data_IF_316784662005
#
_entry.id   IF_316784662005
#
_cell.length_a   1.000
_cell.length_b   1.000
_cell.length_c   1.000
_cell.angle_alpha   90.00
_cell.angle_beta   90.00
_cell.angle_gamma   90.00
#
_symmetry.space_group_name_H-M   'P 1'
#
loop_
_entity.id
_entity.type
_entity.pdbx_description
1 polymer ?
#
# COMPACT_ATOMS: atom_id res chain seq x y z
N UNK A 1 0.39 -88.90 -21.16
CA UNK A 1 -0.80 -87.68 -20.29
C UNK A 1 0.09 -86.78 -19.70
N UNK A 2 0.17 -85.60 -20.68
CA UNK A 2 1.04 -83.99 -19.55
C UNK A 2 -0.44 -83.26 -19.21
N UNK A 3 -0.21 -83.04 -18.36
CA UNK A 3 -1.00 -82.28 -17.31
C UNK A 3 -0.40 -80.90 -17.64
N UNK A 4 -0.87 -79.81 -18.61
CA UNK A 4 -0.59 -78.72 -18.25
C UNK A 4 -1.24 -77.11 -17.04
N UNK A 5 -0.03 -77.01 -16.23
CA UNK A 5 -0.69 -76.15 -15.10
C UNK A 5 -0.82 -74.91 -15.87
N UNK A 6 -1.80 -74.25 -15.80
CA UNK A 6 -2.17 -72.37 -16.06
C UNK A 6 -1.82 -72.14 -14.88
N UNK A 7 -0.42 -70.79 -14.61
CA UNK A 7 -0.61 -70.35 -13.66
C UNK A 7 -1.24 -68.50 -13.95
N UNK A 8 -1.76 -68.48 -13.02
CA UNK A 8 -3.03 -67.13 -13.16
C UNK A 8 -1.96 -66.24 -12.60
N UNK A 9 -1.20 -65.39 -12.94
CA UNK A 9 -0.97 -64.10 -12.60
C UNK A 9 -1.45 -63.27 -12.27
N UNK A 10 -1.97 -62.69 -10.93
CA UNK A 10 -3.15 -62.05 -10.42
C UNK A 10 -2.07 -60.85 -10.38
N UNK A 11 -2.24 -59.43 -11.35
CA UNK A 11 -1.84 -58.34 -11.17
C UNK A 11 -2.74 -57.22 -10.11
N UNK A 12 -2.24 -57.20 -9.06
CA UNK A 12 -2.52 -56.26 -7.97
C UNK A 12 -2.29 -54.96 -8.71
N UNK A 13 -3.23 -53.83 -9.38
CA UNK A 13 -3.28 -52.56 -9.62
C UNK A 13 -3.17 -52.17 -8.37
N UNK A 14 -2.71 -51.02 -7.86
CA UNK A 14 -2.64 -50.49 -6.33
C UNK A 14 -3.43 -49.01 -6.73
N UNK A 15 -3.82 -48.43 -6.10
CA UNK A 15 -4.30 -47.27 -6.64
C UNK A 15 -3.02 -46.10 -6.53
N UNK A 16 -2.89 -45.88 -7.35
CA UNK A 16 -1.74 -44.58 -7.65
C UNK A 16 -2.42 -43.49 -6.71
N UNK A 17 -2.51 -43.01 -5.81
CA UNK A 17 -2.46 -42.03 -5.03
C UNK A 17 -2.02 -40.78 -5.64
N UNK A 18 -2.46 -40.26 -6.73
CA UNK A 18 -2.27 -39.10 -7.19
C UNK A 18 -1.69 -37.84 -6.33
N UNK A 19 -0.81 -38.00 -5.53
CA UNK A 19 -0.62 -36.24 -5.16
C UNK A 19 -0.86 -35.47 -5.85
N UNK A 20 -1.77 -34.95 -6.12
CA UNK A 20 -2.11 -33.65 -6.72
C UNK A 20 -0.63 -32.51 -6.04
N UNK A 21 0.23 -32.22 -6.33
CA UNK A 21 1.09 -31.06 -6.54
C UNK A 21 0.09 -30.00 -5.80
N UNK A 22 0.43 -29.60 -4.40
CA UNK A 22 -0.30 -28.32 -4.35
C UNK A 22 0.43 -27.12 -5.54
N UNK A 23 -0.44 -26.47 -6.16
CA UNK A 23 0.32 -25.22 -7.21
C UNK A 23 0.96 -24.25 -6.38
N UNK A 24 1.97 -23.97 -6.31
CA UNK A 24 2.84 -22.72 -5.85
C UNK A 24 2.07 -21.41 -5.30
N UNK A 25 2.48 -20.65 -4.53
CA UNK A 25 1.80 -19.74 -3.10
C UNK A 25 1.63 -18.80 -4.18
N UNK A 26 0.54 -18.47 -4.75
CA UNK A 26 0.61 -16.67 -5.35
C UNK A 26 0.65 -15.77 -4.36
N UNK A 27 1.64 -14.92 -4.66
CA UNK A 27 1.46 -13.99 -3.73
C UNK A 27 1.20 -13.03 -5.23
N UNK A 28 0.10 -11.37 -4.33
CA UNK A 28 0.04 -10.53 -5.35
C UNK A 28 -0.02 -9.08 -4.69
N UNK A 29 1.27 -8.46 -5.69
CA UNK A 29 1.29 -7.37 -5.10
C UNK A 29 0.56 -5.96 -5.80
N UNK A 30 0.38 -4.61 -4.95
CA UNK A 30 -0.98 -3.72 -5.56
C UNK A 30 0.55 -2.75 -6.06
N UNK A 31 0.26 -2.78 -7.53
CA UNK A 31 0.77 -1.73 -8.69
C UNK A 31 2.24 -2.59 -8.74
N UNK A 32 2.53 -2.78 -10.45
CA UNK A 32 4.14 -3.44 -10.41
C UNK A 32 5.33 -2.65 -10.19
N UNK A 33 5.03 -1.37 -9.68
CA UNK A 33 6.33 -0.88 -9.45
C UNK A 33 6.42 -1.36 -7.95
N UNK A 34 5.76 -2.26 -7.38
CA UNK A 34 5.99 -2.48 -6.18
C UNK A 34 6.54 -3.92 -5.84
N UNK A 35 6.53 -4.84 -7.38
CA UNK A 35 6.51 -6.48 -7.27
C UNK A 35 8.36 -6.44 -6.89
N UNK A 36 9.41 -5.81 -7.32
CA UNK A 36 10.56 -6.31 -7.52
C UNK A 36 10.93 -5.74 -6.04
N UNK A 37 10.62 -4.56 -5.33
CA UNK A 37 11.21 -4.27 -4.12
C UNK A 37 10.71 -5.27 -3.17
N UNK A 38 9.15 -5.46 -2.48
CA UNK A 38 8.54 -6.21 -2.25
C UNK A 38 8.77 -8.04 -2.51
N UNK A 39 9.29 -8.65 -3.80
CA UNK A 39 10.38 -9.44 -4.26
C UNK A 39 11.75 -9.81 -2.99
N UNK A 40 12.38 -8.39 -3.42
CA UNK A 40 13.64 -8.55 -2.22
C UNK A 40 13.43 -8.54 -0.80
N UNK A 41 12.56 -7.79 -0.47
CA UNK A 41 12.38 -8.23 1.20
C UNK A 41 11.28 -9.40 1.62
N UNK A 42 10.34 -9.11 1.02
CA UNK A 42 9.50 -11.02 1.60
C UNK A 42 10.13 -12.09 0.80
N UNK A 43 9.44 -12.03 -0.46
CA UNK A 43 9.33 -13.42 -1.23
C UNK A 43 10.46 -13.93 -1.63
N UNK A 44 12.12 -13.32 -1.93
CA UNK A 44 12.95 -14.07 -2.43
C UNK A 44 13.77 -14.60 -0.69
N UNK A 45 13.88 -14.35 0.36
CA UNK A 45 13.90 -14.41 1.67
C UNK A 45 12.90 -15.30 2.07
N UNK A 46 11.94 -15.84 1.85
CA UNK A 46 10.95 -16.25 2.06
C UNK A 46 10.88 -17.78 1.51
N UNK A 47 11.37 -17.48 0.15
CA UNK A 47 11.85 -18.82 -0.75
C UNK A 47 13.08 -19.39 -0.46
N UNK A 48 14.12 -18.71 0.19
CA UNK A 48 15.26 -19.00 0.57
C UNK A 48 15.48 -19.91 2.03
N UNK A 49 14.38 -19.61 2.84
CA UNK A 49 14.20 -20.00 4.00
C UNK A 49 13.51 -21.25 4.25
N UNK A 50 12.46 -21.28 2.95
CA UNK A 50 10.97 -22.36 3.59
C UNK A 50 11.25 -23.36 2.75
N UNK A 51 12.13 -23.25 1.17
CA UNK A 51 11.75 -24.03 0.07
C UNK A 51 10.37 -23.93 -0.69
N UNK A 52 9.65 -23.14 -0.09
CA UNK A 52 8.00 -22.81 -0.42
C UNK A 52 8.11 -22.14 -1.98
N UNK A 53 7.64 -22.77 -3.40
CA UNK A 53 7.70 -22.29 -4.61
C UNK A 53 6.81 -21.33 -4.25
N UNK A 54 6.97 -20.01 -4.58
CA UNK A 54 6.36 -19.12 -4.75
C UNK A 54 6.09 -18.47 -6.02
N UNK A 55 4.82 -18.21 -6.74
CA UNK A 55 4.31 -17.15 -7.59
C UNK A 55 3.92 -16.10 -7.46
N UNK A 56 4.82 -14.99 -8.21
CA UNK A 56 4.39 -13.35 -7.67
C UNK A 56 3.44 -12.39 -8.48
N UNK A 57 2.62 -11.79 -8.61
CA UNK A 57 1.52 -11.37 -9.49
C UNK A 57 1.68 -9.84 -8.73
N UNK A 58 0.84 -9.04 -9.81
CA UNK A 58 0.50 -7.76 -9.91
C UNK A 58 -1.17 -7.45 -10.19
N UNK A 59 -1.38 -6.46 -9.05
CA UNK A 59 -2.82 -6.28 -9.93
C UNK A 59 -2.80 -3.97 -9.47
N UNK A 60 -3.42 -3.88 -10.91
CA UNK A 60 -4.03 -2.43 -10.03
C UNK A 60 -4.99 -1.77 -9.50
N UNK A 61 -5.15 -2.57 -8.10
CA UNK A 61 -6.08 -2.19 -7.29
C UNK A 61 -7.80 -2.07 -7.85
N UNK A 62 -8.77 -1.16 -6.86
CA UNK A 62 -9.71 -0.78 -7.43
C UNK A 62 -10.79 -2.39 -6.58
N UNK A 63 -11.70 -1.67 -6.06
CA UNK A 63 -12.78 -2.67 -5.18
C UNK A 63 -13.50 -3.81 -5.48
N UNK A 64 -14.01 -3.17 -6.75
CA UNK A 64 -14.53 -3.48 -7.91
C UNK A 64 -14.09 -4.58 -8.32
N UNK A 65 -13.13 -4.05 -8.91
CA UNK A 65 -11.84 -5.00 -9.76
C UNK A 65 -11.59 -6.20 -8.75
N UNK A 66 -11.09 -5.98 -7.38
CA UNK A 66 -10.90 -6.99 -6.33
C UNK A 66 -11.97 -7.84 -6.36
N UNK A 67 -13.25 -7.78 -6.05
CA UNK A 67 -14.34 -8.50 -5.71
C UNK A 67 -14.40 -9.26 -6.85
N UNK A 68 -14.85 -8.87 -8.18
CA UNK A 68 -14.80 -9.77 -9.45
C UNK A 68 -13.70 -10.98 -9.40
N UNK A 69 -12.79 -10.35 -9.27
CA UNK A 69 -11.35 -11.09 -9.26
C UNK A 69 -11.47 -12.16 -7.94
N UNK A 70 -12.00 -11.87 -7.20
CA UNK A 70 -11.93 -12.88 -5.87
C UNK A 70 -13.26 -13.94 -5.46
N UNK A 71 -14.21 -13.86 -6.63
CA UNK A 71 -15.51 -14.28 -6.55
C UNK A 71 -15.20 -15.21 -8.13
N UNK A 72 -13.95 -14.95 -8.96
CA UNK A 72 -14.08 -16.16 -9.71
C UNK A 72 -13.94 -17.20 -9.71
N UNK A 73 -14.08 -18.40 -10.25
CA UNK A 73 -13.91 -19.59 -10.17
C UNK A 73 -12.66 -19.55 -10.02
N UNK A 74 -11.58 -19.55 -11.04
CA UNK A 74 -10.45 -19.60 -11.74
C UNK A 74 -9.36 -18.73 -10.44
N UNK A 75 -9.91 -18.22 -9.44
CA UNK A 75 -8.72 -17.48 -9.15
C UNK A 75 -7.67 -18.42 -7.97
N UNK A 76 -6.89 -18.07 -8.50
CA UNK A 76 -5.53 -18.47 -8.19
C UNK A 76 -4.55 -17.52 -7.08
N UNK A 77 -5.29 -16.33 -6.78
CA UNK A 77 -4.74 -15.69 -5.42
C UNK A 77 -4.85 -16.62 -4.34
N UNK A 78 -3.53 -16.12 -3.73
CA UNK A 78 -3.39 -16.62 -2.16
C UNK A 78 -3.41 -15.78 -0.85
N UNK A 79 -2.32 -14.66 -1.46
CA UNK A 79 -1.73 -13.79 -0.18
C UNK A 79 -1.93 -12.03 -1.68
N UNK A 80 -3.05 -10.94 -0.95
CA UNK A 80 -2.86 -10.21 -1.55
C UNK A 80 -2.60 -8.62 -0.82
N UNK A 81 -1.91 -8.58 -1.18
CA UNK A 81 -1.45 -6.65 -0.95
C UNK A 81 -2.81 -5.54 -1.07
N UNK A 82 -3.16 -5.29 -0.12
CA UNK A 82 -4.60 -4.55 0.03
C UNK A 82 -4.77 -2.94 0.74
N UNK A 83 -4.90 -1.78 0.06
CA UNK A 83 -5.25 -0.75 1.12
C UNK A 83 -6.30 -1.16 1.67
N UNK A 84 -6.44 0.17 2.52
CA UNK A 84 -7.36 -0.25 4.14
C UNK A 84 -9.00 0.22 3.58
N UNK A 85 -9.47 0.72 2.58
CA UNK A 85 -10.80 0.92 2.02
C UNK A 85 -10.69 -0.55 1.20
N UNK A 86 -9.92 -1.34 0.51
CA UNK A 86 -10.30 -2.48 -0.16
C UNK A 86 -9.80 -3.50 0.66
N UNK A 87 -9.24 -3.84 1.84
CA UNK A 87 -9.30 -4.42 2.92
C UNK A 87 -10.92 -4.67 3.90
N UNK A 88 -11.26 -3.02 3.92
CA UNK A 88 -12.60 -3.19 4.39
C UNK A 88 -13.74 -4.26 3.85
N UNK A 89 -13.76 -3.38 1.95
CA UNK A 89 -14.86 -3.90 1.49
C UNK A 89 -14.66 -5.44 1.46
N UNK A 90 -13.37 -6.14 0.90
CA UNK A 90 -13.38 -7.27 0.98
C UNK A 90 -13.36 -8.39 2.36
N UNK A 91 -13.38 -7.77 3.32
CA UNK A 91 -13.34 -8.52 4.49
C UNK A 91 -14.80 -8.60 4.75
N UNK A 92 -15.37 -7.29 4.44
CA UNK A 92 -17.17 -7.46 4.98
C UNK A 92 -17.74 -8.57 4.17
N UNK A 93 -17.10 -8.44 2.95
CA UNK A 93 -17.96 -9.24 1.82
C UNK A 93 -17.59 -10.80 2.30
N UNK A 94 -16.79 -11.06 3.09
CA UNK A 94 -16.55 -12.52 3.71
C UNK A 94 -15.11 -12.60 2.73
N UNK A 95 -14.85 -12.06 1.49
CA UNK A 95 -14.04 -12.85 0.48
C UNK A 95 -12.75 -13.13 0.72
N UNK A 96 -12.33 -12.92 2.11
CA UNK A 96 -10.59 -12.75 3.15
C UNK A 96 -11.35 -13.90 4.38
N UNK A 97 -9.44 -14.45 4.19
CA UNK A 97 -9.66 -15.35 5.49
C UNK A 97 -9.43 -14.28 7.07
N UNK A 98 -10.32 -14.73 8.06
CA UNK A 98 -10.48 -14.01 9.02
C UNK A 98 -8.71 -14.38 10.45
N UNK A 99 -7.78 -13.44 10.01
CA UNK A 99 -6.88 -13.75 10.52
C UNK A 99 -6.63 -14.40 11.85
N UNK A 100 -6.05 -15.67 12.53
CA UNK A 100 -5.71 -15.79 14.00
C UNK A 100 -4.06 -15.40 14.18
N UNK A 101 -4.04 -14.57 14.77
CA UNK A 101 -2.71 -13.46 14.87
C UNK A 101 -2.20 -14.07 15.96
N UNK A 102 -2.10 -15.02 16.43
CA UNK A 102 -1.60 -16.37 16.99
C UNK A 102 -0.43 -17.26 16.74
N UNK A 103 -0.99 -17.24 15.31
CA UNK A 103 -0.47 -18.03 14.39
C UNK A 103 0.50 -17.36 13.55
N UNK A 104 0.69 -15.73 13.65
CA UNK A 104 1.28 -14.75 12.86
C UNK A 104 2.22 -13.88 14.12
N UNK A 105 2.85 -14.28 15.37
CA UNK A 105 3.26 -13.67 16.22
C UNK A 105 2.69 -12.51 17.30
N UNK A 106 1.04 -12.93 17.42
CA UNK A 106 0.19 -11.58 18.44
C UNK A 106 -0.17 -10.50 17.91
N UNK A 107 -1.39 -9.98 17.91
CA UNK A 107 -1.41 -8.37 17.78
C UNK A 107 -0.82 -7.92 18.29
N UNK A 108 0.01 -7.47 19.61
CA UNK A 108 0.99 -6.91 19.73
C UNK A 108 1.96 -6.52 19.55
N UNK A 109 2.37 -7.44 18.39
CA UNK A 109 3.79 -7.89 17.85
C UNK A 109 3.64 -6.46 16.78
N UNK A 110 2.76 -6.42 16.57
CA UNK A 110 2.31 -5.08 15.20
C UNK A 110 2.15 -3.91 15.77
N UNK A 111 2.32 -2.60 15.11
CA UNK A 111 1.91 -1.70 15.21
C UNK A 111 0.08 -1.23 15.26
N UNK A 112 -0.39 -0.70 16.02
CA UNK A 112 -2.45 -0.92 16.05
C UNK A 112 -2.36 -0.55 14.78
N UNK A 113 -2.10 0.23 13.84
CA UNK A 113 -1.76 0.75 12.51
C UNK A 113 -2.33 -0.32 11.80
N UNK A 114 -1.66 -1.78 11.63
CA UNK A 114 -1.38 -2.40 10.83
C UNK A 114 -1.68 -3.84 11.25
N UNK A 115 -2.96 -3.65 11.95
CA UNK A 115 -3.85 -4.38 12.56
C UNK A 115 -5.39 -4.71 12.06
N UNK A 116 -5.96 -5.59 11.20
CA UNK A 116 -7.45 -5.80 10.94
C UNK A 116 -7.38 -7.13 11.35
N UNK A 117 -9.03 -7.53 10.98
CA UNK A 117 -9.46 -9.00 11.20
C UNK A 117 -9.14 -9.09 10.22
N UNK A 118 -9.19 -8.96 9.26
CA UNK A 118 -8.57 -10.03 8.21
C UNK A 118 -7.18 -9.64 7.04
N UNK A 119 -6.73 -8.78 7.50
CA UNK A 119 -4.91 -8.33 7.13
C UNK A 119 -4.30 -7.53 8.11
N UNK A 120 -3.30 -8.00 7.98
CA UNK A 120 -2.16 -7.78 8.69
C UNK A 120 -1.36 -6.80 8.05
N UNK A 121 -0.57 -5.67 7.94
CA UNK A 121 0.46 -4.56 7.88
C UNK A 121 1.44 -5.04 6.92
N UNK A 122 1.12 -4.92 5.78
CA UNK A 122 2.68 -5.32 4.37
C UNK A 122 3.71 -4.28 4.86
N UNK A 123 2.99 -2.80 4.38
CA UNK A 123 4.12 -2.01 4.49
C UNK A 123 2.97 -0.73 4.95
N UNK A 124 4.36 0.52 5.37
CA UNK A 124 3.21 1.75 5.54
C UNK A 124 4.74 2.41 4.41
N UNK A 125 3.64 3.89 4.27
CA UNK A 125 4.25 4.79 3.13
C UNK A 125 3.37 6.29 3.59
N UNK A 126 4.06 7.23 3.41
CA UNK A 126 2.73 8.82 3.52
C UNK A 126 2.74 9.43 1.83
N UNK A 127 1.50 9.87 1.92
CA UNK A 127 1.69 11.15 0.83
C UNK A 127 2.22 12.00 1.53
N UNK A 128 3.66 12.67 1.11
CA UNK A 128 4.14 14.02 1.71
C UNK A 128 4.17 15.02 0.59
N UNK A 129 4.12 16.17 1.45
CA UNK A 129 4.68 17.39 0.36
C UNK A 129 6.00 17.28 0.26
N UNK A 130 6.42 16.73 -1.27
CA UNK A 130 7.83 17.21 -1.50
C UNK A 130 8.39 18.22 -2.22
N UNK A 131 9.50 18.88 -2.38
CA UNK A 131 10.21 19.40 -2.94
C UNK A 131 11.74 19.66 -2.60
N UNK A 132 12.42 20.36 -3.70
CA UNK A 132 13.64 20.16 -4.02
C UNK A 132 14.33 21.43 -2.86
N UNK A 133 15.07 21.12 -1.56
CA UNK A 133 15.96 22.09 -0.79
C UNK A 133 16.30 22.89 -1.66
N UNK A 134 16.99 22.67 -2.53
CA UNK A 134 18.25 23.20 -3.43
C UNK A 134 17.92 24.71 -4.10
N UNK A 135 16.23 25.24 -4.43
CA UNK A 135 15.55 25.55 -4.30
C UNK A 135 14.94 26.98 -3.48
N UNK A 136 14.50 26.16 -2.57
CA UNK A 136 14.17 26.67 -1.01
C UNK A 136 14.41 25.63 0.33
N UNK A 137 15.18 26.80 1.01
CA UNK A 137 15.79 25.55 2.33
C UNK A 137 14.97 25.07 3.42
N UNK A 138 13.60 26.05 3.21
CA UNK A 138 12.40 26.22 4.58
C UNK A 138 11.88 25.24 3.58
N UNK A 139 11.19 24.18 4.99
CA UNK A 139 10.24 23.17 5.02
C UNK A 139 9.42 23.89 4.97
N UNK A 140 8.26 23.82 3.61
CA UNK A 140 6.88 24.01 3.42
C UNK A 140 5.83 23.28 4.06
N UNK A 141 4.54 23.67 4.39
CA UNK A 141 3.65 23.68 4.79
C UNK A 141 2.37 22.86 3.36
N UNK A 142 1.41 22.50 4.24
CA UNK A 142 0.05 22.57 2.71
C UNK A 142 -0.26 23.90 2.85
N UNK A 143 -0.61 24.44 3.54
CA UNK A 143 -0.54 25.99 3.10
C UNK A 143 0.38 27.11 2.50
N UNK A 144 1.52 26.59 2.58
CA UNK A 144 2.41 27.24 1.60
C UNK A 144 2.36 26.42 -0.15
N UNK A 145 1.80 25.27 -0.11
CA UNK A 145 1.59 24.49 -1.51
C UNK A 145 0.76 25.60 -1.91
N UNK A 146 -0.66 25.86 -1.39
CA UNK A 146 -1.41 27.05 -1.91
C UNK A 146 -1.12 28.43 -2.00
N UNK A 147 0.02 28.81 -1.49
CA UNK A 147 0.65 30.35 -1.85
C UNK A 147 1.57 30.44 -2.74
N UNK A 148 1.03 30.51 -4.07
CA UNK A 148 1.67 30.81 -5.66
C UNK A 148 2.09 32.31 -5.58
N UNK A 149 1.28 33.40 -4.72
CA UNK A 149 2.62 34.17 -4.80
C UNK A 149 4.05 34.30 -3.84
N UNK A 150 3.70 33.76 -2.87
CA UNK A 150 5.18 33.30 -2.24
C UNK A 150 5.87 32.26 -3.01
N UNK A 151 5.70 31.12 -3.76
CA UNK A 151 6.22 29.98 -4.46
C UNK A 151 5.81 29.87 -5.75
N UNK A 152 5.71 30.66 -6.30
CA UNK A 152 5.75 30.94 -8.07
C UNK A 152 5.50 29.50 -8.64
N UNK A 153 5.09 29.08 -9.45
CA UNK A 153 5.31 27.40 -9.99
C UNK A 153 4.24 26.71 -9.95
N UNK A 154 4.57 25.66 -10.65
CA UNK A 154 3.39 24.68 -10.74
C UNK A 154 3.33 23.66 -9.33
N UNK A 155 2.10 23.25 -9.23
CA UNK A 155 2.06 22.05 -8.26
C UNK A 155 1.80 20.76 -8.88
N UNK A 156 2.19 19.38 -8.38
CA UNK A 156 2.31 18.06 -8.55
C UNK A 156 0.68 17.68 -7.42
N UNK A 157 -0.14 17.02 -8.45
CA UNK A 157 -1.27 16.16 -7.23
C UNK A 157 -1.87 15.31 -8.42
N UNK A 158 -1.58 14.15 -7.49
CA UNK A 158 -2.62 12.92 -7.95
C UNK A 158 -3.88 13.20 -8.65
N UNK A 159 -4.25 12.50 -9.46
CA UNK A 159 -5.11 12.26 -10.02
C UNK A 159 -6.03 11.46 -9.93
N UNK A 160 -6.71 11.87 -8.76
CA UNK A 160 -7.85 11.71 -8.01
C UNK A 160 -8.43 12.13 -6.81
N UNK A 161 -9.61 12.27 -6.29
CA UNK A 161 -10.10 12.56 -4.95
C UNK A 161 -9.52 12.13 -3.82
N UNK A 162 -8.57 10.70 -3.56
CA UNK A 162 -8.51 10.27 -2.50
C UNK A 162 -6.79 11.18 -1.97
N UNK A 163 -6.42 11.87 -0.94
CA UNK A 163 -5.84 12.28 -0.92
C UNK A 163 -5.90 13.68 -1.09
N UNK A 164 -6.44 13.86 -2.28
CA UNK A 164 -6.76 15.57 -2.32
C UNK A 164 -7.62 16.17 -1.42
N UNK A 165 -8.08 15.75 -1.31
CA UNK A 165 -9.93 16.42 -0.59
C UNK A 165 -9.17 16.48 0.85
N UNK A 166 -8.37 15.92 1.36
CA UNK A 166 -7.72 15.62 2.83
C UNK A 166 -6.48 16.99 2.80
N UNK A 167 -5.76 16.89 2.10
CA UNK A 167 -4.90 18.08 1.46
C UNK A 167 -5.47 19.20 1.68
N UNK A 168 -6.24 19.08 0.60
CA UNK A 168 -7.15 20.96 0.49
C UNK A 168 -7.88 21.59 1.44
N UNK A 169 -8.51 20.17 2.60
CA UNK A 169 -8.82 20.82 3.78
C UNK A 169 -7.72 20.92 4.65
N UNK A 170 -7.10 20.75 5.38
CA UNK A 170 -5.46 20.84 6.05
C UNK A 170 -5.21 22.25 5.62
N UNK A 171 -5.13 22.07 4.37
CA UNK A 171 -4.46 23.88 3.50
C UNK A 171 -5.36 24.75 4.10
N UNK A 172 -6.92 24.59 4.05
CA UNK A 172 -7.59 25.27 4.25
C UNK A 172 -7.84 25.73 5.93
N UNK A 173 -6.91 25.05 6.69
CA UNK A 173 -6.24 25.10 7.81
C UNK A 173 -8.04 23.95 8.81
N UNK A 174 -8.46 23.06 8.31
CA UNK A 174 -9.00 21.97 9.24
C UNK A 174 -8.11 21.23 9.84
N UNK A 175 -8.14 20.72 11.08
CA UNK A 175 -7.08 20.64 11.90
C UNK A 175 -7.02 18.88 11.45
N UNK A 176 -5.67 18.21 11.49
CA UNK A 176 -5.24 16.71 11.28
C UNK A 176 -6.20 15.59 11.11
N UNK A 177 -7.20 16.20 13.06
CA UNK A 177 -8.17 15.00 13.61
C UNK A 177 -9.34 15.41 13.15
N UNK A 178 -9.77 16.40 12.24
CA UNK A 178 -10.93 17.17 12.03
C UNK A 178 -11.43 16.50 10.33
N UNK A 179 -10.59 15.93 9.97
CA UNK A 179 -10.53 15.81 8.45
C UNK A 179 -11.31 15.04 7.91
N UNK A 180 -12.07 13.68 8.48
CA UNK A 180 -13.06 13.20 8.20
C UNK A 180 -14.28 13.26 8.73
N UNK A 181 -14.19 14.21 10.02
CA UNK A 181 -15.23 14.90 10.25
C UNK A 181 -15.91 15.25 9.38
N UNK A 182 -15.30 16.50 8.97
CA UNK A 182 -15.42 17.71 8.02
C UNK A 182 -15.71 16.85 6.73
N UNK A 183 -14.64 15.86 5.70
CA UNK A 183 -15.32 15.39 4.57
C UNK A 183 -16.73 14.28 4.73
N UNK A 184 -17.36 13.91 6.33
CA UNK A 184 -18.56 13.09 6.02
C UNK A 184 -19.69 13.95 5.44
N UNK A 185 -19.67 15.55 5.45
CA UNK A 185 -20.39 16.29 5.44
C UNK A 185 -20.31 16.94 4.17
N UNK A 186 -21.39 17.52 3.51
CA UNK A 186 -21.31 17.69 1.83
C UNK A 186 -20.78 18.78 1.48
N UNK A 187 -21.16 20.15 2.92
CA UNK A 187 -20.58 20.87 2.77
C UNK A 187 -18.97 21.31 2.80
N UNK A 188 -18.24 20.19 4.15
CA UNK A 188 -17.05 19.74 3.94
C UNK A 188 -16.05 19.32 2.82
N UNK A 189 -17.11 18.48 2.34
CA UNK A 189 -16.35 18.01 0.61
C UNK A 189 -16.94 19.06 -0.26
N UNK A 190 -17.67 20.22 -0.37
CA UNK A 190 -17.74 21.18 -1.24
C UNK A 190 -16.99 22.11 -0.60
N UNK A 191 -16.24 22.32 0.73
CA UNK A 191 -15.53 23.20 0.64
C UNK A 191 -14.01 22.64 0.06
N UNK A 192 -13.63 21.23 0.64
CA UNK A 192 -12.53 20.84 -0.49
C UNK A 192 -12.03 21.22 -2.12
N UNK A 193 -13.20 21.08 -2.42
CA UNK A 193 -13.19 21.29 -3.63
C UNK A 193 -13.58 22.73 -4.01
N UNK A 194 -13.52 23.79 -3.56
CA UNK A 194 -13.29 25.14 -3.83
C UNK A 194 -12.22 25.44 -3.59
N UNK A 195 -11.22 24.66 -2.18
CA UNK A 195 -10.45 24.79 -2.30
C UNK A 195 -8.88 24.29 -3.52
N UNK A 196 -9.27 23.38 -3.79
CA UNK A 196 -8.74 23.24 -5.13
C UNK A 196 -8.87 23.78 -6.04
N UNK A 197 -9.96 24.59 -6.43
CA UNK A 197 -10.42 25.40 -7.59
C UNK A 197 -9.29 26.40 -7.81
N UNK A 198 -8.54 26.98 -6.24
CA UNK A 198 -7.37 28.05 -6.16
C UNK A 198 -5.94 27.52 -7.29
N UNK A 199 -5.57 26.14 -7.12
CA UNK A 199 -4.82 25.48 -7.58
C UNK A 199 -4.79 25.22 -8.76
N UNK A 200 -6.20 24.82 -9.36
CA UNK A 200 -6.37 24.06 -10.85
C UNK A 200 -5.54 25.33 -12.11
N UNK A 201 -5.77 25.80 -12.44
CA UNK A 201 -4.78 26.48 -13.27
C UNK A 201 -2.92 26.39 -13.45
N UNK A 202 -2.84 25.54 -11.68
CA UNK A 202 -1.43 25.48 -11.32
C UNK A 202 -1.09 24.12 -11.57
N UNK A 203 -1.70 23.14 -12.13
CA UNK A 203 -2.04 21.58 -11.46
C UNK A 203 -0.90 21.12 -12.61
N UNK A 204 -0.29 20.02 -12.08
CA UNK A 204 0.14 18.99 -12.99
C UNK A 204 -0.36 17.48 -12.53
N UNK A 205 -1.07 16.94 -13.10
CA UNK A 205 -1.14 15.73 -12.66
C UNK A 205 -0.71 14.34 -13.14
N UNK A 206 -0.53 13.52 -11.69
CA UNK A 206 0.60 12.20 -11.84
C UNK A 206 -0.63 11.37 -11.25
N UNK A 207 -0.35 10.04 -11.50
CA UNK A 207 -1.09 8.73 -11.38
C UNK A 207 -0.05 7.35 -11.21
N UNK A 208 0.96 7.54 -11.19
CA UNK A 208 1.78 6.57 -10.16
C UNK A 208 3.15 7.51 -9.52
N UNK A 209 3.55 6.67 -8.12
CA UNK A 209 4.36 7.45 -7.44
C UNK A 209 5.56 7.72 -8.16
N UNK A 210 6.02 7.14 -9.49
CA UNK A 210 7.18 7.43 -10.50
C UNK A 210 7.14 8.55 -10.90
N UNK A 211 5.62 8.90 -11.53
CA UNK A 211 5.34 10.01 -11.96
C UNK A 211 5.14 11.82 -11.38
N UNK A 212 4.86 11.05 -10.06
CA UNK A 212 5.10 12.17 -9.15
C UNK A 212 6.39 12.50 -8.99
N UNK A 213 7.52 11.37 -8.77
CA UNK A 213 8.73 11.96 -8.69
C UNK A 213 9.58 12.61 -9.77
N UNK A 214 8.90 11.58 -11.29
CA UNK A 214 9.35 12.00 -12.42
C UNK A 214 9.54 13.94 -12.15
N UNK A 215 8.23 14.22 -12.20
CA UNK A 215 7.75 15.65 -12.23
C UNK A 215 8.23 16.70 -11.13
N UNK A 216 8.86 16.31 -10.48
CA UNK A 216 10.01 16.73 -9.19
C UNK A 216 11.52 16.95 -9.47
N UNK A 217 11.45 15.96 -10.53
CA UNK A 217 13.17 15.86 -10.82
C UNK A 217 13.42 16.26 -12.11
N UNK A 218 12.16 16.35 -12.63
CA UNK A 218 12.32 17.30 -13.90
C UNK A 218 12.33 18.67 -13.91
N UNK A 219 12.06 19.39 -12.70
CA UNK A 219 11.42 20.52 -12.11
C UNK A 219 10.20 21.35 -12.81
N UNK A 220 9.13 20.42 -13.22
CA UNK A 220 8.00 20.37 -14.27
C UNK A 220 7.22 20.92 -12.90
N UNK A 221 7.21 20.76 -11.93
CA UNK A 221 6.40 21.37 -10.32
C UNK A 221 7.37 21.59 -9.53
N UNK A 222 7.09 22.77 -8.67
CA UNK A 222 8.16 23.44 -7.61
C UNK A 222 7.68 22.56 -6.43
N UNK A 223 6.46 22.07 -6.13
CA UNK A 223 6.36 21.39 -5.11
C UNK A 223 5.49 19.66 -5.77
N UNK A 224 5.37 19.26 -4.96
CA UNK A 224 3.80 17.88 -5.13
C UNK A 224 3.47 17.11 -4.24
N UNK A 225 2.42 16.91 -3.87
CA UNK A 225 2.26 15.70 -3.23
C UNK A 225 2.55 14.54 -4.04
N UNK A 226 3.71 13.50 -2.87
CA UNK A 226 3.94 12.27 -3.38
C UNK A 226 4.57 11.45 -2.48
N UNK A 227 4.38 9.92 -2.76
CA UNK A 227 4.24 8.78 -2.06
C UNK A 227 6.08 8.73 -1.51
N UNK A 228 6.27 8.93 -0.29
CA UNK A 228 7.44 9.13 0.53
C UNK A 228 9.01 8.34 0.36
N UNK A 229 7.80 6.50 -0.26
CA UNK A 229 8.77 6.02 -0.37
C UNK A 229 9.58 6.57 -1.66
N UNK A 230 8.53 6.65 -2.57
CA UNK A 230 9.42 7.67 -3.63
C UNK A 230 10.65 8.58 -3.79
N UNK A 231 10.01 9.50 -2.94
CA UNK A 231 10.93 10.12 -2.46
C UNK A 231 12.03 9.62 -1.82
N UNK A 232 11.88 9.38 -1.08
CA UNK A 232 13.21 8.54 -0.21
C UNK A 232 14.26 8.04 -0.95
N UNK A 233 13.63 7.30 -1.81
CA UNK A 233 14.83 6.51 -2.43
C UNK A 233 15.22 7.39 -3.62
N UNK A 234 14.82 8.24 -4.18
CA UNK A 234 14.76 9.12 -5.12
C UNK A 234 15.95 10.16 -4.96
N UNK A 235 15.67 10.79 -3.46
CA UNK A 235 17.09 11.43 -2.58
C UNK A 235 18.09 10.70 -2.14
N UNK A 236 17.92 9.63 -2.01
CA UNK A 236 19.11 8.39 -1.61
C UNK A 236 20.14 8.19 -2.55
N UNK A 237 19.56 8.12 -4.19
CA UNK A 237 20.19 7.65 -4.99
C UNK A 237 20.58 8.94 -6.18
N UNK A 238 19.96 9.66 -6.43
CA UNK A 238 19.94 11.22 -7.10
C UNK A 238 20.68 12.04 -6.61
N UNK A 239 20.90 13.02 -7.78
CA UNK A 239 21.50 14.16 -7.59
C UNK A 239 20.82 15.31 -7.11
N UNK A 240 19.75 14.99 -6.67
CA UNK A 240 18.40 16.09 -5.97
C UNK A 240 18.55 16.15 -4.73
N UNK A 241 18.26 17.16 -3.79
CA UNK A 241 18.40 17.25 -2.58
C UNK A 241 16.35 17.85 -2.82
N UNK A 242 16.36 16.18 -2.38
CA UNK A 242 14.36 16.49 -2.24
C UNK A 242 13.97 16.05 -0.63
N UNK A 243 13.24 17.30 -0.08
CA UNK A 243 13.01 17.32 0.97
C UNK A 243 11.04 16.74 1.15
N UNK A 244 10.91 15.84 2.45
CA UNK A 244 9.79 15.69 2.95
C UNK A 244 9.06 16.18 4.05
N UNK A 245 7.66 16.86 3.66
CA UNK A 245 7.40 17.18 5.21
C UNK A 245 6.39 16.22 6.13
N UNK A 246 6.72 15.77 6.78
CA UNK A 246 5.57 14.71 7.31
C UNK A 246 4.64 15.20 8.24
N UNK A 247 4.76 16.30 8.65
CA UNK A 247 3.54 17.14 9.46
C UNK A 247 2.14 17.07 8.93
N UNK A 248 1.06 16.48 9.23
CA UNK A 248 -0.16 16.63 8.64
C UNK A 248 -0.01 15.88 6.90
N UNK A 249 0.76 15.18 6.85
CA UNK A 249 1.14 13.79 5.98
C UNK A 249 -0.08 12.98 5.93
N UNK A 250 -0.15 11.99 4.88
CA UNK A 250 -1.51 11.40 4.68
C UNK A 250 -0.86 9.88 4.91
N UNK A 251 -0.98 9.32 6.13
CA UNK A 251 -0.62 8.14 6.26
C UNK A 251 -1.29 7.01 5.83
N UNK A 252 -0.74 5.74 4.69
CA UNK A 252 -1.20 4.93 4.07
C UNK A 252 -0.63 3.86 4.56
N UNK A 253 -1.34 2.59 5.48
CA UNK A 253 -0.99 1.35 5.39
C UNK A 253 -1.54 0.56 4.09
N UNK A 254 -0.49 -0.74 3.66
CA UNK A 254 -1.00 -1.94 2.43
C UNK A 254 -0.81 -2.54 3.70
N UNK A 255 -1.57 -3.91 3.34
CA UNK A 255 -1.75 -5.00 4.58
C UNK A 255 -1.64 -6.36 3.64
N UNK A 256 -1.17 -7.32 3.83
CA UNK A 256 -1.21 -8.26 3.46
C UNK A 256 -2.87 -8.98 4.27
N UNK A 257 -3.21 -9.66 2.91
CA UNK A 257 -4.56 -10.41 3.65
C UNK A 257 -4.79 -11.76 2.23
N UNK A 258 -5.08 -13.16 3.20
CA UNK A 258 -5.00 -14.31 2.63
C UNK A 258 -6.82 -14.59 1.95
N UNK A 259 -6.49 -14.68 0.74
CA UNK A 259 -7.76 -14.92 0.05
C UNK A 259 -8.68 -15.93 0.74
N UNK A 260 -10.10 -16.12 0.84
CA UNK A 260 -10.86 -16.76 1.36
C UNK A 260 -10.81 -18.41 0.76
N UNK A 261 -10.70 -19.21 1.54
CA UNK A 261 -10.73 -20.87 0.99
C UNK A 261 -9.28 -21.22 -0.34
N UNK A 262 -8.25 -20.30 0.26
CA UNK A 262 -7.16 -20.51 -0.34
C UNK A 262 -6.52 -22.13 -0.65
N UNK A 263 -6.31 -22.98 -1.21
CA UNK A 263 -5.93 -24.00 -1.06
C UNK A 263 -4.52 -24.26 -0.55
N UNK A 264 -3.67 -23.16 -0.28
CA UNK A 264 -2.28 -22.69 0.31
C UNK A 264 -2.42 -22.10 1.36
N UNK A 265 -3.49 -22.08 2.56
CA UNK A 265 -3.83 -21.40 3.57
C UNK A 265 -2.78 -21.57 4.26
N UNK A 266 -1.84 -22.85 4.71
CA UNK A 266 -0.72 -23.17 5.54
C UNK A 266 0.19 -22.11 5.53
N UNK A 267 0.66 -22.51 3.80
CA UNK A 267 2.07 -21.39 3.17
C UNK A 267 1.42 -20.33 3.31
N UNK A 268 0.06 -19.28 3.24
CA UNK A 268 0.16 -18.37 2.93
C UNK A 268 -0.18 -17.54 4.49
N UNK A 269 -0.38 -18.31 5.57
CA UNK A 269 -0.19 -18.02 7.05
C UNK A 269 1.42 -18.13 7.81
N UNK A 270 1.89 -19.26 7.34
CA UNK A 270 3.90 -19.71 6.94
C UNK A 270 4.65 -17.64 6.23
N UNK A 271 3.99 -17.48 5.31
CA UNK A 271 4.46 -16.20 4.58
C UNK A 271 4.21 -14.89 5.11
N UNK A 272 2.75 -15.05 5.68
CA UNK A 272 2.66 -13.68 7.02
C UNK A 272 3.18 -13.23 7.93
N UNK A 273 3.38 -14.64 8.99
CA UNK A 273 4.22 -14.80 9.97
C UNK A 273 5.86 -14.67 9.72
N UNK A 274 6.59 -14.79 8.52
CA UNK A 274 7.85 -14.55 8.01
C UNK A 274 7.98 -12.97 7.86
N UNK A 275 7.00 -12.56 6.91
CA UNK A 275 6.77 -10.95 6.46
C UNK A 275 6.56 -10.05 7.69
N UNK A 276 6.31 -10.54 8.61
CA UNK A 276 5.81 -9.54 9.73
C UNK A 276 7.05 -9.21 10.73
N UNK A 277 7.92 -10.34 10.43
CA UNK A 277 9.33 -10.65 11.70
C UNK A 277 10.20 -8.93 11.66
N UNK A 278 10.35 -8.70 12.32
CA UNK A 278 11.12 -7.42 12.85
C UNK A 278 12.57 -7.25 11.90
N UNK A 279 13.31 -8.40 11.67
CA UNK A 279 14.32 -8.51 11.11
C UNK A 279 14.21 -8.52 9.14
N UNK A 280 12.94 -8.95 8.88
CA UNK A 280 12.62 -8.99 7.37
C UNK A 280 11.90 -7.00 7.30
N UNK A 281 11.29 -6.90 8.16
CA UNK A 281 10.51 -5.62 8.16
C UNK A 281 11.39 -4.75 7.94
N UNK A 282 12.42 -4.62 9.06
CA UNK A 282 13.54 -3.70 9.15
C UNK A 282 14.52 -3.26 7.51
N UNK A 283 14.54 -3.96 7.11
CA UNK A 283 15.01 -4.25 5.55
C UNK A 283 13.70 -3.32 4.49
N UNK A 284 12.68 -2.88 4.97
CA UNK A 284 11.45 -2.17 3.79
C UNK A 284 12.26 -0.82 3.93
N UNK A 285 12.50 -0.28 4.53
CA UNK A 285 12.81 1.27 4.34
C UNK A 285 14.36 1.56 3.41
N UNK A 286 15.46 0.61 4.01
CA UNK A 286 16.33 0.44 3.16
C UNK A 286 16.08 0.41 1.36
N UNK A 287 15.47 -1.07 1.20
CA UNK A 287 15.16 -1.21 -0.20
C UNK A 287 13.94 -0.97 -0.82
N UNK A 288 13.03 -0.49 -0.16
CA UNK A 288 12.00 -0.13 -0.63
C UNK A 288 11.28 1.56 -0.18
N UNK A 289 12.06 1.81 0.78
CA UNK A 289 11.90 3.32 0.83
C UNK A 289 10.57 3.33 2.34
N UNK A 290 10.25 2.14 2.12
CA UNK A 290 8.72 1.96 2.73
C UNK A 290 8.83 1.42 4.19
N UNK A 291 7.72 1.93 5.28
CA UNK A 291 8.15 1.37 6.86
C UNK A 291 7.47 -0.37 7.28
N UNK A 292 8.14 -0.42 7.84
CA UNK A 292 7.42 -2.14 8.82
C UNK A 292 6.54 -1.28 9.72
N UNK A 293 6.00 -2.55 9.72
CA UNK A 293 4.80 -2.35 10.83
C UNK A 293 4.97 -3.33 11.85
N UNK A 294 5.57 -4.22 12.00
CA UNK A 294 5.97 -4.92 13.29
C UNK A 294 6.70 -3.95 14.14
N UNK A 295 6.81 -3.60 15.55
CA UNK A 295 6.89 -2.82 16.51
C UNK A 295 8.55 -2.36 16.38
N UNK A 296 9.20 -3.26 16.84
CA UNK A 296 10.44 -3.87 16.82
C UNK A 296 11.11 -3.62 15.22
N UNK A 297 10.48 -2.96 14.16
CA UNK A 297 11.55 -3.20 12.90
C UNK A 297 12.17 -1.49 12.99
N UNK A 298 11.51 -0.90 13.66
CA UNK A 298 12.30 0.70 13.73
C UNK A 298 13.50 0.77 14.48
N UNK A 299 13.43 -0.47 15.68
CA UNK A 299 14.98 -0.71 16.27
C UNK A 299 15.85 -1.02 15.40
N UNK A 300 15.88 -1.70 14.71
CA UNK A 300 16.54 -2.00 13.88
C UNK A 300 17.15 -0.85 12.55
N UNK A 301 16.66 0.17 12.88
CA UNK A 301 17.14 1.16 11.90
C UNK A 301 18.07 2.51 12.19
N UNK A 302 19.37 3.01 11.70
CA UNK A 302 20.19 3.45 11.70
C UNK A 302 19.17 5.07 12.50
N UNK A 303 19.76 5.88 13.47
CA UNK A 303 19.03 7.05 13.42
C UNK A 303 18.61 8.23 11.92
N UNK A 304 19.54 8.05 11.03
CA UNK A 304 19.04 8.56 10.03
C UNK A 304 18.12 7.91 9.35
N UNK A 305 18.15 6.84 9.16
CA UNK A 305 16.54 6.21 8.50
C UNK A 305 15.62 6.56 9.49
N UNK A 306 15.72 6.23 11.00
CA UNK A 306 14.33 6.45 11.44
C UNK A 306 13.77 7.49 11.30
N UNK A 307 14.53 9.18 11.26
CA UNK A 307 13.61 10.32 10.52
C UNK A 307 12.93 10.13 9.42
N UNK A 308 13.44 9.75 8.45
CA UNK A 308 12.70 9.57 7.42
C UNK A 308 11.43 8.34 7.27
N UNK A 309 11.26 7.50 8.57
CA UNK A 309 10.54 5.76 8.81
C UNK A 309 9.04 6.35 8.34
N UNK A 310 8.17 5.96 7.13
CA UNK A 310 6.72 6.72 8.02
C UNK A 310 6.22 5.84 9.22
N UNK A 311 7.08 4.76 9.98
CA UNK A 311 6.47 4.16 11.01
C UNK A 311 7.25 4.72 12.40
N UNK A 312 8.14 5.56 12.22
CA UNK A 312 8.93 6.41 13.26
C UNK A 312 8.12 6.86 14.29
N UNK A 313 7.98 6.91 15.12
CA UNK A 313 6.73 7.33 16.39
C UNK A 313 6.25 8.56 16.36
N UNK A 314 7.40 9.94 15.80
CA UNK A 314 7.26 11.10 15.23
C UNK A 314 6.46 11.44 14.22
N UNK A 315 6.64 10.33 13.33
CA UNK A 315 5.92 10.54 11.68
C UNK A 315 4.69 10.02 12.14
N UNK A 316 4.52 8.83 11.88
CA UNK A 316 3.23 7.93 12.99
C UNK A 316 2.42 9.18 13.34
N UNK A 317 2.74 9.64 14.51
CA UNK A 317 1.89 10.30 15.44
C UNK A 317 1.60 12.31 14.60
N UNK A 318 2.54 12.42 13.89
CA UNK A 318 2.36 13.71 13.00
C UNK A 318 0.94 13.49 11.71
N UNK A 319 1.20 12.68 11.28
CA UNK A 319 0.30 11.99 9.88
C UNK A 319 -1.14 12.25 10.36
N UNK A 320 -2.06 12.23 9.05
CA UNK A 320 -3.59 11.84 9.24
C UNK A 320 -3.70 10.22 8.42
N UNK A 321 -3.87 9.69 9.07
CA UNK A 321 -4.42 8.37 8.63
C UNK A 321 -5.76 8.59 7.43
N UNK A 322 -5.44 7.40 6.71
CA UNK A 322 -6.68 7.45 5.34
C UNK A 322 -7.68 6.73 6.20
N UNK A 323 -8.97 6.61 6.34
CA UNK A 323 -10.01 6.00 6.95
C UNK A 323 -10.48 5.11 5.93
N UNK A 324 -10.30 4.11 6.01
CA UNK A 324 -10.60 2.85 5.12
C UNK A 324 -12.46 2.73 4.83
N UNK A 325 -12.90 2.88 6.17
CA UNK A 325 -14.69 3.40 5.45
C UNK A 325 -14.78 4.11 5.10
N UNK A 326 -14.31 5.29 5.30
CA UNK A 326 -15.17 6.46 4.48
C UNK A 326 -14.78 6.58 3.18
N UNK A 327 -13.51 5.79 2.81
CA UNK A 327 -13.20 5.59 1.38
C UNK A 327 -14.11 4.24 0.24
N UNK A 328 -13.80 3.41 1.23
CA UNK A 328 -14.52 2.54 0.91
C UNK A 328 -16.17 2.95 0.51
N UNK A 329 -17.29 3.30 1.36
CA UNK A 329 -18.47 4.42 1.26
C UNK A 329 -18.51 5.33 -0.08
N UNK A 330 -17.58 6.06 -0.19
CA UNK A 330 -17.41 7.44 -0.99
C UNK A 330 -16.54 7.65 -2.56
N UNK A 331 -15.69 6.53 -2.49
CA UNK A 331 -14.57 6.48 -3.65
C UNK A 331 -15.48 6.68 -4.71
N UNK A 332 -16.40 5.79 -5.16
CA UNK A 332 -17.23 6.10 -6.26
C UNK A 332 -17.93 7.17 -6.75
N UNK A 333 -18.39 7.76 -5.49
CA UNK A 333 -18.98 9.11 -6.08
C UNK A 333 -18.38 9.94 -5.65
N UNK A 334 -17.10 10.18 -5.24
CA UNK A 334 -16.19 11.31 -5.09
C UNK A 334 -15.72 10.83 -6.45
N UNK A 335 -14.90 9.98 -6.80
CA UNK A 335 -13.98 9.85 -8.08
C UNK A 335 -15.09 10.80 -8.97
N UNK A 336 -16.31 10.15 -9.31
CA UNK A 336 -17.32 10.37 -10.61
C UNK A 336 -16.88 12.25 -10.02
N UNK A 337 -17.67 12.68 -9.28
CA UNK A 337 -17.69 14.09 -8.92
C UNK A 337 -15.90 14.65 -9.29
N UNK A 338 -14.95 14.02 -9.15
CA UNK A 338 -13.63 14.94 -9.33
C UNK A 338 -13.44 14.81 -10.56
N UNK A 339 -13.39 13.73 -11.51
CA UNK A 339 -13.47 13.64 -12.86
C UNK A 339 -14.26 14.73 -13.62
N UNK A 340 -15.80 15.14 -13.14
CA UNK A 340 -16.05 15.85 -13.52
C UNK A 340 -15.33 17.54 -13.37
N UNK A 341 -15.11 17.68 -11.99
CA UNK A 341 -14.42 18.73 -11.79
C UNK A 341 -12.88 19.16 -12.82
N UNK A 342 -12.31 17.93 -12.85
CA UNK A 342 -11.32 17.90 -13.71
C UNK A 342 -11.20 18.39 -14.97
N UNK A 343 -12.46 17.97 -15.99
CA UNK A 343 -12.67 18.10 -17.19
C UNK A 343 -12.82 19.31 -17.37
N UNK A 344 -12.10 19.55 -18.64
CA UNK A 344 -12.17 20.87 -19.67
C UNK A 344 -13.53 21.05 -19.95
N UNK A 345 -13.22 22.54 -19.38
CA UNK A 345 -14.88 23.46 -19.58
C UNK A 345 -14.74 24.07 -21.12
#
# INVERSE_FOLDING_TARGET
MLARMFLVAAVMLGPSISCAGARDLTIVSRGAGSVEPLRRVFVQPFVGATAIAVRQESWTGGIEALESHLKAQDNEWDVVELRSEELAAACADGLLEKLDFSAIGGRDHYLPVGVSDCGVGASASNIVLAWDRDKFPATPTWADFWDIAKYPGKRGLYRGPRGNLEIALIADGVAPGDVYKVLATAEGVDRAFRKLDQLKPYLVWWQTGEEAERILSSGDVLMTSAPSDRISVAARGGPRNFGMQWSASLGEVKFWAIVKGSPNLRQAVQFLYFAGTPAIEGRLLDLAGLGGLAKAANDLLSPDLVTISPTSPANLGAAVRFDGGFWRDNLGKLGTRFDAWIAPH
#
